data_IF_502137321402
#
_entry.id   IF_502137321402
#
_cell.length_a   1.000
_cell.length_b   1.000
_cell.length_c   1.000
_cell.angle_alpha   90.00
_cell.angle_beta   90.00
_cell.angle_gamma   90.00
#
_symmetry.space_group_name_H-M   'P 1'
#
loop_
_entity.id
_entity.type
_entity.pdbx_description
1 polymer ?
#
# COMPACT_ATOMS: atom_id res chain seq x y z
N UNK A 1 7.58 5.61 -8.88
CA UNK A 1 6.08 4.85 -8.89
C UNK A 1 5.03 4.91 -8.46
N UNK A 2 3.38 4.46 -9.10
CA UNK A 2 2.28 4.88 -8.97
C UNK A 2 1.90 3.68 -7.88
N UNK A 3 1.44 4.59 -6.77
CA UNK A 3 0.64 3.86 -5.69
C UNK A 3 -1.13 3.86 -5.84
N UNK A 4 -1.81 2.76 -6.03
CA UNK A 4 -2.87 3.05 -6.15
C UNK A 4 -3.48 2.47 -4.50
N UNK A 5 -3.77 2.40 -3.91
CA UNK A 5 -4.23 1.98 -2.57
C UNK A 5 -5.96 2.03 -1.95
N UNK A 6 -6.41 0.52 -2.13
CA UNK A 6 -7.65 0.68 -1.94
C UNK A 6 -8.21 -0.21 -0.20
N UNK A 7 -9.27 0.17 0.27
CA UNK A 7 -9.14 -0.14 1.41
C UNK A 7 -10.46 -1.15 1.08
N UNK A 8 -10.64 -2.44 2.13
CA UNK A 8 -12.05 -3.30 2.30
C UNK A 8 -12.47 -3.48 3.53
N UNK A 9 -13.65 -3.25 3.74
CA UNK A 9 -14.07 -2.62 5.10
C UNK A 9 -13.30 -2.00 5.97
N UNK A 10 -12.38 -1.36 5.33
CA UNK A 10 -11.75 -0.39 6.55
C UNK A 10 -11.73 0.78 6.33
N UNK A 11 -11.44 1.89 6.28
CA UNK A 11 -11.17 3.20 6.19
C UNK A 11 -9.55 3.61 6.21
N UNK A 12 -9.19 3.86 5.08
CA UNK A 12 -7.90 4.09 4.62
C UNK A 12 -7.27 5.65 5.58
N UNK A 13 -6.53 5.66 7.00
CA UNK A 13 -6.26 6.84 7.45
C UNK A 13 -5.42 7.27 7.00
N UNK A 14 -4.58 8.29 7.64
CA UNK A 14 -3.52 8.98 6.80
C UNK A 14 -2.26 7.90 7.52
N UNK A 15 -2.05 7.47 8.37
CA UNK A 15 -0.97 6.29 9.63
C UNK A 15 -0.71 5.54 8.12
N UNK A 16 -1.88 4.82 7.91
CA UNK A 16 -1.97 3.66 7.29
C UNK A 16 -1.45 3.61 5.29
N UNK A 17 -1.99 4.82 5.17
CA UNK A 17 -1.18 5.35 3.48
C UNK A 17 -0.14 5.37 3.56
N UNK A 18 0.52 6.30 5.14
CA UNK A 18 2.38 6.38 5.20
C UNK A 18 3.23 5.54 5.51
N UNK A 19 2.46 4.60 6.20
CA UNK A 19 3.03 2.75 6.17
C UNK A 19 3.40 2.70 5.11
N UNK A 20 2.29 2.65 3.81
CA UNK A 20 2.31 2.07 2.55
C UNK A 20 3.31 3.02 1.43
N UNK A 21 3.56 3.85 1.98
CA UNK A 21 4.38 4.92 1.01
C UNK A 21 5.78 4.29 1.63
N UNK A 22 6.34 4.63 3.01
CA UNK A 22 7.56 4.19 3.56
C UNK A 22 7.57 2.69 2.96
N UNK A 23 7.30 1.78 2.94
CA UNK A 23 7.39 0.42 2.62
C UNK A 23 7.66 0.12 1.14
N UNK A 24 7.21 0.95 0.27
CA UNK A 24 6.94 0.96 -1.22
C UNK A 24 8.25 1.87 -1.81
N UNK A 25 8.77 2.65 -0.84
CA UNK A 25 9.95 3.89 -1.26
C UNK A 25 11.39 2.98 -0.72
N UNK A 26 11.37 2.09 -0.17
CA UNK A 26 12.09 1.22 -0.12
C UNK A 26 12.90 -0.04 -1.10
N UNK A 27 11.41 0.14 -1.86
CA UNK A 27 11.73 -0.79 -2.82
C UNK A 27 11.65 -0.35 -4.34
N UNK A 28 11.44 0.89 -4.20
CA UNK A 28 11.68 1.73 -5.35
C UNK A 28 13.23 1.67 -5.43
N UNK A 29 14.17 1.93 -4.70
CA UNK A 29 15.71 1.78 -4.70
C UNK A 29 16.25 0.56 -4.83
N UNK A 30 15.33 -0.56 -5.17
CA UNK A 30 15.87 -1.45 -5.82
C UNK A 30 15.82 -1.77 -6.76
N UNK A 31 14.44 -1.50 -7.57
CA UNK A 31 13.76 -1.84 -8.51
C UNK A 31 13.46 -0.73 -9.51
N UNK A 32 14.25 -0.30 -10.40
CA UNK A 32 14.12 1.08 -11.31
C UNK A 32 13.06 0.64 -12.62
N UNK A 33 12.27 -0.17 -12.45
CA UNK A 33 11.11 -0.79 -13.38
C UNK A 33 9.51 -0.50 -12.98
N UNK A 34 9.51 -0.07 -11.90
CA UNK A 34 7.83 -0.52 -10.95
C UNK A 34 7.26 1.18 -11.73
N UNK A 35 6.35 0.28 -12.29
CA UNK A 35 5.66 1.83 -12.93
C UNK A 35 4.04 1.68 -12.42
N UNK A 36 3.42 0.99 -11.44
CA UNK A 36 2.21 0.49 -11.07
C UNK A 36 2.28 0.05 -10.20
N UNK A 37 1.83 0.07 -8.67
CA UNK A 37 1.66 -0.87 -7.73
C UNK A 37 -0.41 -0.92 -7.32
N UNK A 38 -0.58 -1.73 -6.89
CA UNK A 38 -2.57 -2.11 -6.23
C UNK A 38 -2.03 -2.60 -5.14
N UNK A 39 -2.43 -2.03 -4.23
CA UNK A 39 -2.39 -2.66 -2.46
C UNK A 39 -3.66 -2.37 -2.26
N UNK A 40 -4.24 -3.50 -1.65
CA UNK A 40 -5.53 -3.55 -0.90
C UNK A 40 -5.30 -3.81 0.64
N UNK A 41 -5.72 -3.11 1.11
CA UNK A 41 -5.75 -3.52 2.91
C UNK A 41 -7.44 -4.23 3.08
N UNK A 42 -7.72 -5.42 3.48
CA UNK A 42 -8.37 -6.06 4.33
C UNK A 42 -8.41 -6.12 5.27
N UNK A 43 -9.78 -6.15 6.08
CA UNK A 43 -9.96 -6.43 7.60
C UNK A 43 -10.98 -7.50 7.33
N UNK A 44 -9.68 -9.10 7.89
CA UNK A 44 -10.84 -10.36 8.27
C UNK A 44 -11.24 -10.78 9.70
N UNK A 45 -12.51 -10.94 10.00
CA UNK A 45 -12.78 -11.73 11.42
C UNK A 45 -11.84 -12.99 11.76
N UNK A 46 -10.92 -12.80 12.42
CA UNK A 46 -10.48 -14.10 13.01
C UNK A 46 -11.61 -15.06 13.74
N UNK A 47 -11.71 -16.31 12.72
CA UNK A 47 -12.58 -17.44 12.85
C UNK A 47 -12.19 -17.99 14.35
#
# INVERSE_FOLDING_TARGET
>A
MQINLTGHHIEITDSLRNYVDTKFSKLERHFDHISNVHVILNVEKLA
#
